data_IF_287074808418
#
_entry.id   IF_287074808418
#
_cell.length_a   1.000
_cell.length_b   1.000
_cell.length_c   1.000
_cell.angle_alpha   90.00
_cell.angle_beta   90.00
_cell.angle_gamma   90.00
#
_symmetry.space_group_name_H-M   'P 1'
#
loop_
_entity.id
_entity.type
_entity.pdbx_description
1 polymer ?
#
# COMPACT_ATOMS: atom_id res chain seq x y z
N UNK A 1 -16.69 -3.66 2.91
CA UNK A 1 -15.79 -3.13 4.59
C UNK A 1 -14.45 -3.17 4.27
N UNK A 2 -13.79 -4.05 3.88
CA UNK A 2 -12.12 -4.07 4.26
C UNK A 2 -11.83 -2.98 3.72
N UNK A 3 -11.89 -2.58 2.72
CA UNK A 3 -11.39 -1.62 1.65
C UNK A 3 -11.14 -0.10 2.62
N UNK A 4 -12.47 0.07 3.45
CA UNK A 4 -13.11 1.13 4.07
C UNK A 4 -11.99 0.40 5.59
N UNK A 5 -12.01 -0.43 5.96
CA UNK A 5 -10.58 -0.54 7.20
C UNK A 5 -9.44 -0.47 7.21
N UNK A 6 -8.66 -1.15 5.62
CA UNK A 6 -7.84 -0.29 5.02
C UNK A 6 -7.72 1.12 4.88
N UNK A 7 -8.05 1.41 4.68
CA UNK A 7 -8.19 3.12 3.86
C UNK A 7 -8.35 4.20 5.28
N UNK A 8 -8.91 3.45 6.57
CA UNK A 8 -9.23 4.16 7.79
C UNK A 8 -7.89 3.78 8.69
N UNK A 9 -7.20 2.23 8.66
CA UNK A 9 -6.01 2.01 9.48
C UNK A 9 -5.04 2.65 8.63
N UNK A 10 -4.96 2.42 7.56
CA UNK A 10 -3.34 3.62 6.51
C UNK A 10 -3.58 5.03 6.59
N UNK A 11 -4.81 5.77 7.05
CA UNK A 11 -4.89 6.98 7.52
C UNK A 11 -4.27 7.18 8.76
N UNK A 12 -5.15 6.55 9.65
CA UNK A 12 -4.36 6.20 11.27
C UNK A 12 -3.12 6.16 11.42
N UNK A 13 -2.75 5.21 10.45
CA UNK A 13 -0.93 5.03 10.87
C UNK A 13 -0.24 6.04 9.83
N UNK A 14 -0.34 6.16 8.61
CA UNK A 14 -0.14 7.15 8.02
C UNK A 14 0.22 8.63 8.94
N UNK A 15 -0.99 9.00 9.29
CA UNK A 15 -0.83 10.64 10.04
C UNK A 15 -0.12 10.39 11.25
N UNK A 16 -0.69 9.54 12.16
CA UNK A 16 0.20 8.94 13.31
C UNK A 16 1.50 8.89 13.73
N UNK A 17 2.04 7.91 13.18
CA UNK A 17 3.21 7.38 12.93
C UNK A 17 4.93 8.54 12.30
N UNK A 18 4.10 9.23 11.48
CA UNK A 18 4.97 10.50 11.10
C UNK A 18 5.28 11.62 12.14
N UNK A 19 4.03 11.73 12.57
CA UNK A 19 4.01 12.07 13.41
C UNK A 19 4.36 12.35 15.22
N UNK A 20 4.83 11.00 15.65
CA UNK A 20 5.59 10.36 16.76
C UNK A 20 6.79 10.33 16.08
N UNK A 21 7.34 9.39 15.43
CA UNK A 21 8.85 8.85 14.81
C UNK A 21 9.49 9.74 13.75
N UNK A 22 8.91 10.64 13.17
CA UNK A 22 9.33 11.37 11.88
C UNK A 22 9.69 10.06 10.94
N UNK A 23 10.83 10.24 10.58
CA UNK A 23 11.08 9.00 9.01
C UNK A 23 11.40 7.90 9.35
N UNK A 24 11.29 8.03 10.56
CA UNK A 24 11.21 5.84 10.88
C UNK A 24 9.52 5.28 11.05
N UNK A 25 8.67 6.40 11.20
CA UNK A 25 7.18 6.61 11.72
C UNK A 25 6.77 6.52 10.24
N UNK A 26 7.18 7.48 9.16
CA UNK A 26 7.46 7.54 7.90
C UNK A 26 7.23 6.19 6.91
N UNK A 27 8.63 6.04 7.25
CA UNK A 27 8.60 4.53 6.12
C UNK A 27 8.15 3.47 6.71
N UNK A 28 8.28 2.98 8.22
CA UNK A 28 6.77 1.95 8.36
C UNK A 28 5.38 2.25 7.80
N UNK A 29 4.95 3.54 8.19
CA UNK A 29 3.57 3.81 7.77
C UNK A 29 3.46 3.35 5.93
N UNK A 30 4.58 3.84 4.90
CA UNK A 30 4.96 3.54 3.76
C UNK A 30 4.95 2.40 3.09
N UNK A 31 5.84 1.41 4.14
CA UNK A 31 5.95 -0.13 3.89
C UNK A 31 4.70 -0.73 4.44
N UNK A 32 3.87 -0.48 5.33
CA UNK A 32 2.65 -0.99 5.76
C UNK A 32 1.43 -0.67 4.61
N UNK A 33 1.32 0.65 4.38
CA UNK A 33 0.39 0.69 3.74
C UNK A 33 0.50 0.21 2.09
N UNK A 34 2.33 0.10 1.64
CA UNK A 34 2.54 -0.74 0.44
C UNK A 34 1.57 -2.10 0.54
N UNK A 35 2.17 -2.63 1.56
CA UNK A 35 2.31 -4.24 1.17
C UNK A 35 0.43 -4.49 1.83
N UNK A 36 -0.24 -3.69 2.50
CA UNK A 36 -1.64 -3.83 2.71
C UNK A 36 -2.21 -3.60 1.30
N UNK A 37 -1.31 -2.64 0.47
CA UNK A 37 -2.37 -2.36 -1.25
C UNK A 37 -1.86 -3.72 -1.58
N UNK A 38 -0.79 -3.99 -2.13
CA UNK A 38 -0.26 -5.46 -2.54
C UNK A 38 -0.62 -6.73 -2.69
N UNK A 39 -1.14 -6.75 -0.72
CA UNK A 39 -2.13 -7.80 -0.58
C UNK A 39 -3.76 -7.99 -0.97
N UNK A 40 -4.21 -6.28 -1.15
CA UNK A 40 -5.83 -6.31 -1.63
C UNK A 40 -5.06 -6.92 -2.94
N UNK A 41 -4.59 -6.14 -3.75
CA UNK A 41 -4.55 -6.61 -5.34
C UNK A 41 -4.23 -8.22 -5.69
N UNK A 42 -3.32 -8.44 -4.60
CA UNK A 42 -3.40 -9.84 -4.94
C UNK A 42 -4.77 -10.70 -4.41
N UNK A 43 -5.32 -10.42 -3.63
CA UNK A 43 -6.36 -11.31 -2.75
C UNK A 43 -7.64 -11.61 -3.89
N UNK A 44 -7.95 -10.20 -4.70
CA UNK A 44 -9.05 -10.19 -5.52
C UNK A 44 -9.38 -10.93 -6.70
N UNK A 45 -8.17 -11.20 -7.23
CA UNK A 45 -7.59 -11.46 -8.79
C UNK A 45 -7.67 -10.50 -9.56
N UNK A 46 -7.32 -10.78 -11.34
CA UNK A 46 -6.84 -9.63 -12.05
C UNK A 46 -8.14 -9.28 -12.61
N UNK A 47 -8.67 -8.38 -12.70
CA UNK A 47 -9.69 -7.46 -13.47
C UNK A 47 -11.40 -8.24 -12.85
N UNK A 48 -11.48 -8.51 -11.88
CA UNK A 48 -12.39 -9.11 -10.90
C UNK A 48 -13.03 -10.74 -11.46
N UNK A 49 -11.76 -11.47 -12.18
CA UNK A 49 -11.67 -12.72 -13.00
C UNK A 49 -11.63 -13.66 -11.06
N UNK A 50 -12.05 -15.06 -10.91
CA UNK A 50 -12.06 -15.63 -10.13
C UNK A 50 -10.43 -15.91 -10.13
N UNK A 51 -9.81 -15.83 -9.13
CA UNK A 51 -7.90 -16.51 -8.73
C UNK A 51 -7.94 -17.50 -9.47
N UNK A 52 -8.47 -18.70 -9.52
CA UNK A 52 -8.25 -19.84 -9.98
C UNK A 52 -8.32 -19.28 -11.89
N UNK A 53 -9.00 -18.73 -12.36
CA UNK A 53 -9.16 -18.40 -13.74
C UNK A 53 -7.89 -17.29 -14.19
N UNK A 54 -7.72 -16.43 -13.14
CA UNK A 54 -6.07 -15.50 -13.57
C UNK A 54 -5.27 -16.47 -13.17
N UNK A 55 -5.45 -17.41 -12.27
CA UNK A 55 -4.05 -18.32 -11.96
C UNK A 55 -3.58 -19.07 -13.52
N UNK A 56 -4.31 -19.32 -14.68
CA UNK A 56 -4.03 -19.83 -15.80
C UNK A 56 -2.98 -19.03 -17.02
N UNK A 57 -3.50 -17.63 -16.49
CA UNK A 57 -3.12 -16.51 -17.34
C UNK A 57 -1.65 -16.53 -17.33
N UNK A 58 -1.20 -17.11 -15.75
CA UNK A 58 0.00 -16.85 -15.00
C UNK A 58 0.88 -18.20 -15.09
N UNK A 59 0.26 -19.40 -15.60
CA UNK A 59 0.41 -20.10 -16.11
C UNK A 59 1.00 -21.34 -14.65
N UNK A 60 -0.10 -20.98 -13.70
CA UNK A 60 -0.10 -21.12 -12.37
C UNK A 60 1.08 -20.66 -11.58
N UNK A 61 1.61 -20.09 -11.90
CA UNK A 61 2.91 -19.36 -11.32
C UNK A 61 2.62 -18.52 -10.39
N UNK A 62 2.68 -18.80 -9.07
CA UNK A 62 2.42 -17.23 -7.75
C UNK A 62 3.54 -16.56 -7.91
N UNK A 63 5.08 -16.55 -8.37
CA UNK A 63 5.82 -15.95 -8.16
C UNK A 63 5.53 -14.29 -9.11
N UNK A 64 5.09 -15.11 -10.47
CA UNK A 64 4.81 -14.49 -11.85
C UNK A 64 3.38 -13.31 -11.42
N UNK A 65 2.84 -14.00 -10.56
CA UNK A 65 1.19 -13.23 -9.95
C UNK A 65 1.31 -12.32 -9.18
N UNK A 66 2.01 -12.49 -8.00
CA UNK A 66 2.49 -11.70 -6.96
C UNK A 66 3.15 -10.68 -7.87
N UNK A 67 4.73 -11.22 -8.31
CA UNK A 67 5.13 -10.01 -8.75
C UNK A 67 4.69 -8.98 -9.86
N UNK A 68 3.88 -9.37 -10.77
CA UNK A 68 3.15 -8.56 -11.30
C UNK A 68 1.75 -7.31 -10.79
N UNK A 69 1.62 -8.46 -9.64
CA UNK A 69 0.62 -7.49 -8.38
C UNK A 69 1.01 -6.46 -7.72
N UNK A 70 2.64 -6.57 -7.44
CA UNK A 70 3.73 -5.41 -6.75
C UNK A 70 3.83 -4.07 -8.21
N UNK A 71 4.05 -4.71 -9.24
CA UNK A 71 4.77 -3.94 -9.99
C UNK A 71 3.34 -2.82 -10.37
N UNK A 72 1.73 -3.15 -10.41
CA UNK A 72 0.71 -2.42 -10.60
C UNK A 72 0.85 -1.71 -9.01
N UNK A 73 0.95 -2.46 -8.18
CA UNK A 73 0.63 -1.89 -6.80
C UNK A 73 2.01 -0.47 -6.57
N UNK A 74 3.31 -0.83 -6.84
CA UNK A 74 4.00 0.30 -7.19
C UNK A 74 3.73 1.58 -8.09
N UNK A 75 3.21 1.39 -9.17
CA UNK A 75 2.73 2.35 -10.48
C UNK A 75 1.68 3.03 -9.83
N UNK A 76 1.06 2.75 -9.20
CA UNK A 76 -0.57 3.33 -8.29
C UNK A 76 -0.02 3.58 -6.60
N UNK A 77 0.80 3.40 -6.36
CA UNK A 77 1.36 3.85 -5.14
C UNK A 77 1.95 5.48 -4.84
N UNK A 78 2.11 6.21 -6.02
CA UNK A 78 2.64 7.44 -6.03
C UNK A 78 1.50 8.48 -5.42
N UNK A 79 0.48 8.49 -5.39
CA UNK A 79 -0.54 9.60 -4.70
C UNK A 79 -1.06 8.91 -3.55
N UNK A 80 -0.73 7.56 -2.89
CA UNK A 80 -0.94 7.33 -1.38
C UNK A 80 0.50 8.10 -0.58
N UNK A 81 1.81 7.64 -1.38
CA UNK A 81 3.09 8.13 -1.01
C UNK A 81 2.77 9.68 -0.67
N UNK A 82 2.68 11.05 -1.60
CA UNK A 82 2.36 12.15 -1.58
C UNK A 82 1.72 12.29 -0.39
N UNK A 83 0.26 11.45 -0.18
CA UNK A 83 -0.58 11.70 0.90
C UNK A 83 -0.19 11.55 2.18
N UNK A 84 0.93 10.31 2.28
CA UNK A 84 1.85 10.11 3.54
C UNK A 84 2.87 11.11 3.72
N UNK A 85 3.36 11.84 3.29
CA UNK A 85 4.44 12.61 2.49
C UNK A 85 3.71 14.02 3.77
N UNK A 86 2.62 14.40 3.99
CA UNK A 86 1.99 15.44 4.16
C UNK A 86 2.41 15.74 5.31
N UNK A 87 2.05 14.89 5.94
CA UNK A 87 2.31 14.82 8.06
C UNK A 87 3.79 14.94 8.02
N UNK A 88 5.12 14.51 7.59
CA UNK A 88 6.12 14.36 7.79
C UNK A 88 7.05 15.60 7.16
N UNK A 89 6.49 16.32 6.20
CA UNK A 89 6.75 17.39 6.34
C UNK A 89 6.23 18.57 6.93
N UNK A 90 4.83 18.56 7.36
CA UNK A 90 4.53 19.50 8.61
C UNK A 90 5.01 19.59 10.38
N UNK A 91 5.71 18.10 10.47
CA UNK A 91 6.60 17.60 11.48
C UNK A 91 7.71 18.21 11.38
N UNK A 92 8.67 18.07 10.15
CA UNK A 92 9.51 18.51 10.18
C UNK A 92 9.89 20.23 9.86
N UNK A 93 8.75 20.95 9.32
CA UNK A 93 8.65 21.96 9.58
C UNK A 93 8.27 23.20 10.94
N UNK A 94 8.43 21.99 11.58
CA UNK A 94 8.07 22.40 13.29
C UNK A 94 8.94 21.99 14.11
N UNK A 95 10.16 21.27 13.79
CA UNK A 95 11.33 20.88 14.29
C UNK A 95 12.11 22.13 14.05
N UNK A 96 12.19 23.10 12.56
CA UNK A 96 13.10 23.61 11.82
C UNK A 96 13.07 25.27 12.68
#
# INVERSE_FOLDING_TARGET
MILWITTATALLLGTVLPLHRALLGFLAATALLFLAQAAIHTAVGFEGTPLSETMLLFNNSWGAYIGYNLQITFRSFALPLLALATPLIFRIGRLA
#
